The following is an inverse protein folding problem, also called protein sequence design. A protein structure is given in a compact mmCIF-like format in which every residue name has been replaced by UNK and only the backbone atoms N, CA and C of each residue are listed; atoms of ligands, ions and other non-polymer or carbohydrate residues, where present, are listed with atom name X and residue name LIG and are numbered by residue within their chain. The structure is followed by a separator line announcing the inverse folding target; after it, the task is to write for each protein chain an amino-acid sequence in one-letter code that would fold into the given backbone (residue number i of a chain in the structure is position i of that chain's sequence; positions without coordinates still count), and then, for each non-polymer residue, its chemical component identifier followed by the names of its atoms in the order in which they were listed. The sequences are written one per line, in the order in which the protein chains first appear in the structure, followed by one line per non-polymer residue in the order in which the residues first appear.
data_IF_598376244145
#
_entry.id   IF_598376244145
#
_cell.length_a   1.000
_cell.length_b   1.000
_cell.length_c   1.000
_cell.angle_alpha   90.00
_cell.angle_beta   90.00
_cell.angle_gamma   90.00
#
_symmetry.space_group_name_H-M   'P 1'
#
loop_
_entity.id
_entity.type
_entity.pdbx_description
1 polymer ?
#
# COMPACT_ATOMS: atom_id res chain seq x y z
N UNK A 1 19.01 -33.09 13.60
CA UNK A 1 17.39 -32.98 14.45
C UNK A 1 16.93 -32.20 13.36
N UNK A 2 16.13 -32.74 12.35
CA UNK A 2 15.18 -32.33 11.44
C UNK A 2 13.94 -31.57 12.17
N UNK A 3 14.30 -30.67 12.81
CA UNK A 3 12.79 -29.85 13.51
C UNK A 3 12.38 -29.52 11.93
N UNK A 4 11.29 -30.34 11.17
CA UNK A 4 10.27 -30.08 10.53
C UNK A 4 9.33 -29.09 11.23
N UNK A 5 9.18 -27.58 10.70
CA UNK A 5 9.06 -26.64 11.46
C UNK A 5 6.84 -27.51 10.90
N UNK A 6 6.16 -27.21 11.90
CA UNK A 6 5.13 -28.17 12.25
C UNK A 6 4.49 -27.30 10.36
N UNK A 7 4.68 -26.05 10.05
CA UNK A 7 3.66 -25.47 8.77
C UNK A 7 4.99 -24.95 7.68
N UNK A 8 5.23 -26.21 6.94
CA UNK A 8 5.49 -26.15 5.36
C UNK A 8 5.21 -24.97 4.36
N UNK A 9 3.90 -24.21 4.88
CA UNK A 9 3.48 -23.15 3.74
C UNK A 9 3.94 -22.19 4.53
N UNK A 10 4.19 -21.83 5.94
CA UNK A 10 4.62 -20.78 6.39
C UNK A 10 5.96 -20.36 5.81
N UNK A 11 6.88 -21.57 5.87
CA UNK A 11 8.64 -21.49 5.16
C UNK A 11 8.23 -20.98 3.54
N UNK A 12 7.45 -21.88 2.59
CA UNK A 12 7.09 -21.12 1.48
C UNK A 12 6.82 -19.87 1.11
N UNK A 13 5.78 -18.81 1.92
CA UNK A 13 5.77 -17.71 2.30
C UNK A 13 6.48 -16.54 2.72
N UNK A 14 7.44 -16.79 3.83
CA UNK A 14 8.52 -16.70 4.49
C UNK A 14 9.52 -16.43 2.95
N UNK A 15 10.29 -17.61 2.33
CA UNK A 15 11.16 -17.63 1.30
C UNK A 15 10.35 -16.66 -0.08
N UNK A 16 9.18 -16.81 -0.24
CA UNK A 16 8.68 -15.62 -0.98
C UNK A 16 8.94 -14.81 -0.53
N UNK A 17 8.59 -14.00 0.61
CA UNK A 17 8.90 -12.64 1.47
C UNK A 17 10.00 -12.31 1.04
N UNK A 18 11.10 -12.74 1.14
CA UNK A 18 12.91 -13.14 1.23
C UNK A 18 12.97 -12.46 -0.31
N UNK A 19 12.32 -13.21 -1.51
CA UNK A 19 12.63 -12.79 -2.20
C UNK A 19 12.33 -11.68 -2.80
N UNK A 20 11.04 -10.86 -2.31
CA UNK A 20 10.88 -9.28 -2.81
C UNK A 20 11.30 -8.68 -2.08
N UNK A 21 11.66 -8.76 -0.97
CA UNK A 21 13.01 -8.02 -0.03
C UNK A 21 14.56 -8.17 -0.72
N UNK A 22 14.92 -8.91 -1.19
CA UNK A 22 15.87 -9.07 -2.32
C UNK A 22 15.93 -8.18 -3.47
N UNK A 23 14.46 -8.29 -4.13
CA UNK A 23 14.14 -7.16 -5.21
C UNK A 23 14.35 -5.98 -5.07
N UNK A 24 14.35 -5.08 -3.58
CA UNK A 24 13.76 -4.13 -2.95
C UNK A 24 12.77 -3.52 -2.10
N UNK A 25 11.69 -4.93 -2.22
CA UNK A 25 10.08 -4.11 -1.50
C UNK A 25 10.81 -4.68 0.07
N UNK A 26 10.16 -3.35 0.50
CA UNK A 26 9.94 -3.27 2.18
C UNK A 26 8.90 -4.38 3.17
N UNK A 27 9.25 -4.88 3.86
CA UNK A 27 7.89 -5.90 4.27
C UNK A 27 6.93 -4.58 5.29
N UNK A 28 5.61 -4.13 5.11
CA UNK A 28 4.89 -3.66 5.89
C UNK A 28 4.55 -4.19 7.04
N UNK A 29 3.85 -5.56 7.12
CA UNK A 29 3.33 -6.33 7.92
C UNK A 29 3.42 -7.63 7.92
N UNK A 30 3.68 -8.40 8.06
CA UNK A 30 3.52 -10.10 8.04
C UNK A 30 2.70 -11.01 9.40
N UNK A 31 2.06 -11.18 8.90
CA UNK A 31 0.98 -12.31 9.75
C UNK A 31 1.16 -13.41 9.04
N UNK A 32 1.05 -14.83 9.97
CA UNK A 32 1.42 -15.73 10.03
C UNK A 32 0.69 -16.94 9.03
N UNK A 33 -0.36 -16.42 7.79
CA UNK A 33 -0.55 -16.59 6.74
C UNK A 33 -0.38 -15.52 5.31
N UNK A 34 -0.08 -14.18 5.74
CA UNK A 34 -0.06 -13.03 4.97
C UNK A 34 0.69 -12.62 4.73
N UNK A 35 1.40 -11.73 3.91
CA UNK A 35 2.72 -10.58 4.15
C UNK A 35 2.18 -9.48 2.87
N UNK A 36 2.41 -7.81 3.36
CA UNK A 36 2.28 -7.37 2.76
C UNK A 36 3.91 -6.36 2.63
N UNK A 37 3.67 -6.15 1.15
CA UNK A 37 5.18 -5.12 0.92
C UNK A 37 4.96 -4.46 0.26
N UNK A 38 5.95 -3.30 0.31
CA UNK A 38 5.69 -2.04 -0.11
C UNK A 38 6.99 -1.74 -1.22
N UNK A 39 7.16 -1.38 -2.26
CA UNK A 39 8.02 -0.84 -2.98
C UNK A 39 7.46 0.67 -4.01
N UNK A 40 8.34 1.97 -3.56
CA UNK A 40 8.31 3.05 -4.86
C UNK A 40 6.63 2.91 -4.91
N UNK A 41 5.97 3.15 -3.68
CA UNK A 41 4.45 3.42 -3.50
C UNK A 41 3.69 2.41 -4.02
N UNK A 42 4.25 1.44 -4.67
CA UNK A 42 3.54 0.03 -5.17
C UNK A 42 3.32 -0.68 -3.77
N UNK A 43 1.81 -1.81 -3.67
CA UNK A 43 1.75 -2.10 -2.65
C UNK A 43 1.94 -3.99 -3.01
N UNK A 44 1.95 -4.87 -2.42
CA UNK A 44 2.00 -6.21 -2.90
C UNK A 44 1.57 -6.90 -1.73
N UNK A 45 0.30 -7.68 -1.82
CA UNK A 45 0.10 -8.99 -0.93
C UNK A 45 -0.04 -10.08 -1.04
N UNK A 46 0.99 -10.69 -0.20
CA UNK A 46 1.37 -12.02 -0.36
C UNK A 46 0.63 -12.94 0.83
N UNK A 47 -0.40 -13.96 0.10
CA UNK A 47 -1.31 -14.88 1.21
C UNK A 47 -1.02 -15.86 0.50
N UNK A 48 -1.66 -17.12 1.55
CA UNK A 48 -2.04 -18.45 1.34
C UNK A 48 -2.93 -18.67 0.94
N UNK A 49 -3.39 -19.51 -0.23
CA UNK A 49 -4.33 -19.92 -0.94
C UNK A 49 -4.65 -21.28 -0.14
N UNK A 50 -6.11 -22.10 -0.19
CA UNK A 50 -6.23 -22.91 0.34
C UNK A 50 -5.94 -24.18 0.50
N UNK A 51 -4.97 -24.47 -1.05
CA UNK A 51 -3.77 -25.34 -1.58
C UNK A 51 -2.51 -25.15 -0.65
N UNK A 52 -2.24 -24.17 -0.22
CA UNK A 52 -1.06 -23.50 0.61
C UNK A 52 0.06 -23.26 -0.71
N UNK A 53 -0.69 -22.38 -1.50
CA UNK A 53 0.13 -21.70 -2.52
C UNK A 53 0.37 -20.24 -2.27
N UNK A 54 1.51 -19.59 -2.38
CA UNK A 54 1.88 -18.54 -1.99
C UNK A 54 1.19 -18.06 -3.44
N UNK A 55 0.25 -16.93 -3.22
CA UNK A 55 -0.60 -16.48 -4.23
C UNK A 55 -0.63 -14.67 -4.15
N UNK A 56 0.58 -14.25 -5.22
CA UNK A 56 0.15 -12.66 -5.18
C UNK A 56 -1.22 -12.19 -5.71
N UNK A 57 -1.88 -11.28 -4.60
CA UNK A 57 -2.61 -10.57 -4.96
C UNK A 57 -2.36 -9.44 -5.39
N UNK A 58 -2.03 -9.61 -6.71
CA UNK A 58 -2.20 -8.43 -7.34
C UNK A 58 -3.51 -7.26 -7.52
N UNK A 59 -4.26 -7.04 -6.64
CA UNK A 59 -5.32 -6.45 -6.57
C UNK A 59 -4.75 -5.08 -5.51
N UNK A 60 -4.99 -4.18 -6.95
CA UNK A 60 -5.04 -2.57 -6.84
C UNK A 60 -5.97 -2.96 -5.48
N UNK A 61 -4.86 -2.39 -4.17
CA UNK A 61 -5.59 -2.11 -2.81
C UNK A 61 -6.44 -0.88 -2.92
N UNK A 62 -7.57 -1.04 -2.07
CA UNK A 62 -9.23 -0.09 -2.44
C UNK A 62 -8.28 1.40 -2.99
N UNK A 63 -9.40 2.24 -3.55
CA UNK A 63 -9.41 3.32 -4.34
C UNK A 63 -9.12 4.53 -3.15
N UNK A 64 -8.52 3.96 -1.75
CA UNK A 64 -7.92 5.33 -0.43
C UNK A 64 -6.62 5.60 -0.22
N UNK A 65 -5.83 5.07 -1.51
CA UNK A 65 -4.44 5.66 -1.40
C UNK A 65 -5.20 7.00 -2.86
N UNK A 66 -5.51 8.33 -1.99
CA UNK A 66 -5.59 9.72 -2.89
C UNK A 66 -4.29 9.67 -3.73
N UNK A 67 -4.12 8.92 -4.85
CA UNK A 67 -2.41 8.93 -5.33
C UNK A 67 -2.32 10.37 -5.52
N UNK A 68 -0.90 10.63 -4.98
CA UNK A 68 -0.27 12.10 -4.85
C UNK A 68 -0.85 13.17 -5.88
N UNK A 69 -1.04 12.38 -7.18
CA UNK A 69 -2.01 13.64 -7.98
C UNK A 69 -3.71 14.05 -7.47
N UNK A 70 -4.16 13.50 -7.53
CA UNK A 70 -5.63 13.08 -6.44
C UNK A 70 -5.42 14.34 -5.64
N UNK A 71 -4.80 13.84 -4.86
CA UNK A 71 -4.17 15.33 -3.25
C UNK A 71 -3.63 16.25 -3.95
N UNK A 72 -3.21 16.70 -4.83
CA UNK A 72 -2.92 18.03 -5.78
C UNK A 72 -3.72 18.67 -5.94
N UNK A 73 -4.65 17.72 -7.31
CA UNK A 73 -6.09 18.40 -7.60
C UNK A 73 -6.75 19.18 -6.12
N UNK A 74 -6.46 18.17 -5.16
CA UNK A 74 -7.92 18.84 -3.93
C UNK A 74 -7.19 19.77 -3.14
N UNK A 75 -5.66 19.50 -3.23
CA UNK A 75 -5.33 21.10 -2.62
C UNK A 75 -5.45 22.30 -3.54
N UNK A 76 -5.01 21.97 -4.79
CA UNK A 76 -5.41 22.76 -5.78
C UNK A 76 -6.28 23.62 -5.45
N UNK A 77 -7.95 23.02 -6.10
CA UNK A 77 -9.41 23.97 -5.26
C UNK A 77 -9.50 24.56 -4.29
N UNK A 78 -8.83 24.04 -2.93
CA UNK A 78 -9.06 24.20 -1.65
C UNK A 78 -8.20 26.02 -2.16
N UNK A 79 -6.55 25.44 -2.80
CA UNK A 79 -6.22 27.25 -2.49
C UNK A 79 -7.17 28.10 -3.67
N UNK A 80 -7.59 27.14 -4.56
CA UNK A 80 -8.41 28.47 -5.62
C UNK A 80 -9.68 29.44 -4.76
N UNK A 81 -10.56 28.17 -3.99
CA UNK A 81 -11.24 28.57 -3.29
C UNK A 81 -10.81 29.30 -1.90
N UNK A 82 -9.97 29.74 -1.52
CA UNK A 82 -9.45 30.35 -0.48
C UNK A 82 -9.28 31.74 -1.04
N UNK A 83 -8.20 31.77 -2.24
CA UNK A 83 -7.94 33.50 -3.12
C UNK A 83 -9.62 33.53 -3.70
N UNK A 84 -10.16 33.44 -4.09
CA UNK A 84 -11.79 33.56 -4.24
C UNK A 84 -12.70 34.07 -3.14
N UNK A 85 -12.35 33.62 -2.05
CA UNK A 85 -13.34 33.91 -0.90
C UNK A 85 -12.61 35.16 -0.30
N UNK A 86 -10.96 35.60 -0.24
CA UNK A 86 -10.34 36.63 0.36
C UNK A 86 -10.53 37.93 -0.73
N UNK A 87 -10.58 37.39 -2.28
CA UNK A 87 -10.80 38.51 -3.10
C UNK A 87 -12.40 38.98 -2.96
N UNK A 88 -13.32 38.13 -2.59
CA UNK A 88 -14.78 38.27 -2.55
C UNK A 88 -14.48 39.30 -1.23
N UNK A 89 -14.42 38.68 -0.07
CA UNK A 89 -14.14 39.73 1.28
C UNK A 89 -13.58 40.79 0.97
N UNK A 90 -12.56 41.27 0.21
CA UNK A 90 -12.06 42.45 0.26
C UNK A 90 -12.87 43.67 -1.05
N UNK A 91 -13.57 42.69 -1.99
CA UNK A 91 -14.09 43.27 -2.56
C UNK A 91 -15.82 43.79 -2.24
N UNK A 92 -15.86 43.22 -1.02
CA UNK A 92 -17.03 43.42 -0.49
C UNK A 92 -16.77 44.78 0.67
N UNK A 93 -15.12 44.54 1.37
CA UNK A 93 -14.58 45.62 2.20
C UNK A 93 -14.85 47.08 1.70
N UNK A 94 -15.04 47.17 0.44
CA UNK A 94 -14.30 48.21 -0.41
C UNK A 94 -15.95 49.14 -0.49
#
# INVERSE_FOLDING_TARGET
MDQKSPYPERAKLEARVWDYVRAGWSVVEQTGVHATLIRNDQLARLSLDQDGNVVTDGAELPAFFLDGRAKAWLVMLVILLVTFTVAYLLGFLR
#
